data_IF_653839565068
#
_entry.id   IF_653839565068
#
_cell.length_a   1.000
_cell.length_b   1.000
_cell.length_c   1.000
_cell.angle_alpha   90.00
_cell.angle_beta   90.00
_cell.angle_gamma   90.00
#
_symmetry.space_group_name_H-M   'P 1'
#
loop_
_entity.id
_entity.type
_entity.pdbx_description
1 polymer ?
#
# COMPACT_ATOMS: atom_id res chain seq x y z
N UNK A 1 2.50 1.89 -15.30
CA UNK A 1 1.77 1.98 -15.91
C UNK A 1 0.72 0.97 -16.23
N UNK A 2 -0.20 1.15 -16.56
CA UNK A 2 -1.64 -0.01 -16.20
C UNK A 2 -1.92 -0.34 -17.82
N UNK A 3 -2.09 -1.94 -17.95
CA UNK A 3 -2.27 -2.16 -19.07
C UNK A 3 -3.80 -3.39 -19.01
N UNK A 4 -4.58 -3.12 -19.77
CA UNK A 4 -6.04 -4.32 -19.84
C UNK A 4 -6.23 -5.09 -20.88
N UNK A 5 -6.16 -6.65 -20.07
CA UNK A 5 -6.46 -7.60 -20.73
C UNK A 5 -7.55 -7.69 -22.10
N UNK A 6 -7.34 -7.83 -22.94
CA UNK A 6 -8.43 -7.68 -23.86
C UNK A 6 -9.73 -8.85 -23.50
N UNK A 7 -10.88 -8.54 -23.66
CA UNK A 7 -12.01 -8.91 -23.36
C UNK A 7 -12.03 -10.27 -23.29
N UNK A 8 -12.21 -11.01 -24.44
CA UNK A 8 -11.70 -12.00 -24.75
C UNK A 8 -11.17 -12.98 -23.43
N UNK A 9 -10.42 -12.72 -23.23
CA UNK A 9 -9.32 -13.38 -21.87
C UNK A 9 -9.80 -12.87 -20.56
N UNK A 10 -11.64 -12.59 -20.64
CA UNK A 10 -12.26 -11.66 -19.39
C UNK A 10 -11.78 -12.34 -17.75
N UNK A 11 -11.45 -13.51 -17.52
CA UNK A 11 -11.48 -13.98 -16.40
C UNK A 11 -10.05 -13.88 -15.93
N UNK A 12 -9.00 -13.89 -16.68
CA UNK A 12 -8.08 -13.38 -16.51
C UNK A 12 -7.63 -12.16 -15.77
N UNK A 13 -6.50 -12.54 -15.06
CA UNK A 13 -5.66 -10.40 -14.36
C UNK A 13 -5.68 -9.65 -14.98
N UNK A 14 -6.58 -8.18 -14.89
CA UNK A 14 -6.58 -7.31 -15.76
C UNK A 14 -5.65 -6.20 -15.75
N UNK A 15 -4.51 -6.61 -15.19
CA UNK A 15 -3.31 -5.92 -14.85
C UNK A 15 -2.11 -6.07 -15.09
N UNK A 16 -0.97 -5.80 -15.50
CA UNK A 16 0.60 -5.91 -15.80
C UNK A 16 1.04 -5.57 -14.51
N UNK A 17 2.27 -5.80 -13.71
CA UNK A 17 3.15 -4.90 -12.97
C UNK A 17 3.85 -4.57 -13.15
N UNK A 18 3.95 -3.31 -12.99
CA UNK A 18 5.07 -2.18 -13.63
C UNK A 18 6.25 -2.77 -13.81
N UNK A 19 6.65 -3.84 -12.57
CA UNK A 19 7.81 -4.32 -12.45
C UNK A 19 8.27 -5.64 -12.67
N UNK A 20 7.37 -6.28 -12.73
CA UNK A 20 7.32 -7.96 -13.14
C UNK A 20 6.85 -8.03 -14.48
N UNK A 21 6.63 -7.45 -14.99
CA UNK A 21 5.72 -7.69 -16.24
C UNK A 21 4.58 -8.77 -16.08
N UNK A 22 4.04 -9.37 -14.60
CA UNK A 22 3.31 -10.52 -14.84
C UNK A 22 2.07 -10.31 -14.50
N UNK A 23 1.13 -10.25 -15.18
CA UNK A 23 -0.22 -10.28 -15.09
C UNK A 23 -0.69 -10.56 -13.40
N UNK A 24 -1.56 -9.71 -12.89
CA UNK A 24 -2.28 -9.79 -11.79
C UNK A 24 -3.37 -8.73 -11.60
N UNK A 25 -4.04 -9.59 -10.34
CA UNK A 25 -5.25 -8.34 -10.28
C UNK A 25 -6.56 -9.17 -10.95
N UNK A 26 -7.70 -8.66 -10.37
CA UNK A 26 -8.88 -8.65 -11.41
C UNK A 26 -9.82 -7.84 -11.03
N UNK A 27 -11.05 -7.89 -11.12
CA UNK A 27 -12.12 -6.62 -10.84
C UNK A 27 -12.29 -6.22 -9.61
N UNK A 28 -11.31 -7.48 -8.77
CA UNK A 28 -12.08 -7.64 -7.14
C UNK A 28 -10.81 -6.96 -6.60
N UNK A 29 -9.75 -7.39 -7.17
CA UNK A 29 -8.36 -7.09 -6.68
C UNK A 29 -7.91 -5.94 -7.67
N UNK A 30 -8.20 -4.61 -7.36
CA UNK A 30 -7.32 -3.59 -7.39
C UNK A 30 -6.04 -3.43 -7.63
N UNK A 31 -4.87 -3.04 -8.35
CA UNK A 31 -3.67 -3.19 -8.04
C UNK A 31 -3.04 -1.90 -6.98
N UNK A 32 -2.13 -2.18 -6.48
CA UNK A 32 -1.67 -1.19 -5.60
C UNK A 32 -1.02 0.13 -6.64
N UNK A 33 -1.41 1.11 -6.11
CA UNK A 33 -1.14 2.34 -6.57
C UNK A 33 0.27 3.28 -6.05
N UNK A 34 1.28 3.65 -7.14
CA UNK A 34 2.31 4.00 -6.27
C UNK A 34 2.61 5.49 -7.28
N UNK A 35 2.17 6.41 -6.28
CA UNK A 35 2.38 7.57 -6.99
C UNK A 35 3.37 9.01 -6.28
N UNK A 36 4.31 9.45 -7.29
CA UNK A 36 5.11 10.04 -7.12
C UNK A 36 5.10 11.57 -7.68
N UNK A 37 4.61 12.22 -7.12
CA UNK A 37 4.86 13.63 -7.73
C UNK A 37 5.71 14.54 -7.19
N UNK A 38 6.21 15.72 -8.18
CA UNK A 38 7.09 16.22 -7.61
C UNK A 38 6.80 17.76 -7.40
N UNK A 39 6.87 18.09 -6.46
CA UNK A 39 6.73 20.07 -6.79
C UNK A 39 7.77 20.73 -6.72
N UNK A 40 7.66 22.12 -6.56
CA UNK A 40 8.20 23.04 -6.93
C UNK A 40 9.60 23.36 -6.24
N UNK A 41 10.34 23.19 -6.99
CA UNK A 41 11.85 23.12 -6.26
C UNK A 41 12.22 21.83 -6.18
N UNK A 42 11.73 20.99 -6.94
CA UNK A 42 12.32 19.69 -6.79
C UNK A 42 13.55 19.54 -8.65
N UNK A 43 14.48 18.80 -8.52
CA UNK A 43 14.60 19.03 -9.89
C UNK A 43 13.89 18.22 -11.05
N UNK A 44 12.86 18.03 -10.58
CA UNK A 44 11.94 16.46 -11.51
C UNK A 44 10.63 17.71 -11.27
N UNK A 45 10.22 18.98 -11.05
CA UNK A 45 9.49 19.57 -10.82
C UNK A 45 8.17 19.42 -12.06
N UNK A 46 7.21 19.79 -11.72
CA UNK A 46 5.90 19.11 -12.17
C UNK A 46 6.17 17.55 -12.74
N UNK A 47 7.06 17.15 -12.46
CA UNK A 47 6.66 15.42 -12.85
C UNK A 47 5.56 14.44 -12.10
N UNK A 48 5.40 13.30 -12.32
CA UNK A 48 4.61 13.07 -11.78
C UNK A 48 4.53 11.28 -12.37
N UNK A 49 4.93 10.32 -11.63
CA UNK A 49 4.67 9.29 -12.66
C UNK A 49 3.77 8.04 -10.92
N UNK A 50 2.93 7.01 -11.65
CA UNK A 50 2.23 6.00 -11.28
C UNK A 50 2.80 5.32 -11.81
N UNK A 51 2.73 4.20 -10.43
CA UNK A 51 3.19 2.66 -11.05
C UNK A 51 2.01 1.79 -10.27
N UNK A 52 1.69 0.98 -11.56
CA UNK A 52 0.67 -0.06 -10.96
C UNK A 52 1.10 -1.23 -10.30
N UNK A 53 1.21 -2.18 -9.29
CA UNK A 53 1.73 -2.96 -8.40
C UNK A 53 0.92 -4.02 -8.00
N UNK A 54 1.44 -5.46 -7.79
CA UNK A 54 1.03 -6.26 -6.90
C UNK A 54 1.81 -6.34 -5.86
N UNK A 55 1.09 -6.75 -4.48
CA UNK A 55 1.11 -6.72 -3.05
C UNK A 55 2.50 -7.00 -2.84
N UNK A 56 3.14 -7.99 -3.60
CA UNK A 56 4.12 -9.22 -3.71
C UNK A 56 4.95 -7.66 -4.55
N UNK A 57 5.15 -6.80 -4.97
CA UNK A 57 6.35 -6.61 -5.53
C UNK A 57 6.16 -5.03 -4.67
N UNK A 58 5.23 -4.51 -4.32
CA UNK A 58 5.36 -3.62 -3.26
C UNK A 58 6.08 -3.41 -2.38
N UNK A 59 6.37 -4.63 -1.72
CA UNK A 59 6.82 -5.31 -0.37
C UNK A 59 8.39 -4.50 -0.07
N UNK A 60 8.99 -4.90 -1.32
CA UNK A 60 10.35 -4.28 -1.23
C UNK A 60 10.84 -3.08 -1.45
N UNK A 61 9.91 -2.01 -1.65
CA UNK A 61 9.00 -1.03 -1.70
C UNK A 61 9.27 -0.15 -0.23
N UNK A 62 8.36 -0.88 0.61
CA UNK A 62 8.04 -0.59 1.99
C UNK A 62 9.16 -0.89 2.36
N UNK A 63 9.98 -1.91 2.54
CA UNK A 63 11.23 -2.91 3.23
C UNK A 63 12.02 -1.42 3.11
N UNK A 64 12.53 -1.00 1.91
CA UNK A 64 13.57 0.27 1.53
C UNK A 64 13.09 1.63 2.23
N UNK A 65 12.02 1.88 2.55
CA UNK A 65 11.08 2.93 3.22
C UNK A 65 11.32 2.72 4.30
N UNK A 66 11.61 1.93 4.95
CA UNK A 66 11.35 1.60 6.46
C UNK A 66 12.72 1.35 6.58
N UNK A 67 13.74 1.15 6.52
CA UNK A 67 15.21 1.32 6.68
C UNK A 67 15.67 2.98 6.41
N UNK A 68 15.14 3.72 5.98
CA UNK A 68 15.53 4.96 5.66
C UNK A 68 14.75 5.94 6.40
N UNK A 69 13.93 5.75 7.41
CA UNK A 69 12.93 6.25 7.99
C UNK A 69 13.64 7.07 9.24
N UNK A 70 13.71 8.40 9.36
CA UNK A 70 14.40 8.99 10.36
C UNK A 70 13.80 8.42 11.72
N UNK A 71 14.27 8.47 12.59
CA UNK A 71 13.94 8.15 13.96
C UNK A 71 12.43 8.88 14.45
N UNK A 72 12.15 9.90 14.05
CA UNK A 72 11.04 11.32 14.69
C UNK A 72 10.15 10.55 13.89
N UNK A 73 10.34 10.26 12.42
CA UNK A 73 9.03 10.04 11.58
C UNK A 73 8.35 8.43 12.38
N UNK A 74 9.44 7.82 12.32
CA UNK A 74 9.14 6.31 13.46
C UNK A 74 8.51 6.47 14.38
N UNK A 75 8.82 6.96 15.34
CA UNK A 75 8.11 7.57 16.84
C UNK A 75 6.78 7.85 16.53
N UNK A 76 6.35 8.67 15.08
CA UNK A 76 5.03 9.15 15.24
C UNK A 76 4.46 7.90 14.14
N UNK A 77 5.08 6.61 13.55
CA UNK A 77 4.25 5.75 13.21
C UNK A 77 4.05 4.50 14.12
N UNK A 78 4.78 5.18 15.21
CA UNK A 78 4.49 3.90 16.32
C UNK A 78 3.30 4.52 17.50
N UNK A 79 3.40 5.86 17.32
CA UNK A 79 2.28 6.19 17.71
C UNK A 79 0.60 6.56 17.06
N UNK A 80 0.62 6.47 15.66
CA UNK A 80 -0.33 6.14 14.79
C UNK A 80 -0.47 4.41 14.87
N UNK A 81 0.24 3.76 15.26
CA UNK A 81 -0.07 2.25 15.69
C UNK A 81 -0.76 2.06 16.96
N UNK A 82 -0.46 2.79 17.87
CA UNK A 82 -0.96 2.73 19.46
C UNK A 82 -2.68 3.00 18.99
N UNK A 83 -2.60 4.43 18.32
CA UNK A 83 -4.14 4.67 17.87
C UNK A 83 -5.08 4.03 17.34
N UNK A 84 -4.31 3.43 15.57
CA UNK A 84 -5.09 2.17 15.43
C UNK A 84 -5.21 1.56 16.27
N UNK A 85 -4.40 0.77 17.01
CA UNK A 85 -5.00 -0.45 17.68
C UNK A 85 -6.46 -0.12 18.75
N UNK A 86 -6.82 1.28 19.74
CA UNK A 86 -7.76 1.69 19.66
C UNK A 86 -8.78 1.53 18.82
N UNK A 87 -8.51 2.23 17.95
CA UNK A 87 -9.79 2.41 16.86
C UNK A 87 -10.30 1.23 16.55
N UNK A 88 -9.48 0.07 16.47
CA UNK A 88 -9.80 -1.61 16.05
C UNK A 88 -10.85 -1.81 17.29
N UNK A 89 -10.29 -2.25 18.45
CA UNK A 89 -10.98 -2.06 19.42
C UNK A 89 -12.13 -1.30 19.28
N UNK A 90 -12.43 -0.23 18.82
CA UNK A 90 -13.56 0.79 19.10
C UNK A 90 -14.47 -0.37 18.24
N UNK A 91 -14.09 -0.77 16.49
CA UNK A 91 -15.22 -1.43 15.87
C UNK A 91 -15.76 -2.41 16.28
N UNK A 92 -14.66 -3.43 17.06
CA UNK A 92 -14.73 -4.23 16.86
C UNK A 92 -15.94 -4.13 18.53
N UNK A 93 -16.10 -3.24 19.30
CA UNK A 93 -17.28 -3.11 20.47
C UNK A 93 -18.16 -2.21 19.59
N UNK A 94 -18.63 -2.08 18.12
CA UNK A 94 -19.62 -0.95 16.82
C UNK A 94 -19.85 -2.59 16.37
N UNK A 95 -19.65 -3.30 16.64
CA UNK A 95 -19.42 -4.78 15.50
C UNK A 95 -19.83 -4.02 14.09
N UNK A 96 -18.99 -3.45 13.91
CA UNK A 96 -18.30 -2.85 12.25
C UNK A 96 -17.36 -3.28 11.65
N UNK A 97 -17.73 -4.49 10.62
CA UNK A 97 -16.88 -6.05 9.83
C UNK A 97 -16.18 -5.12 9.41
N UNK A 98 -16.08 -3.81 8.75
CA UNK A 98 -15.77 -3.06 7.80
C UNK A 98 -14.69 -2.16 7.82
N UNK A 99 -14.66 -1.52 9.38
CA UNK A 99 -13.82 -0.65 10.01
C UNK A 99 -12.78 -1.79 10.55
N UNK A 100 -13.46 -2.52 11.08
CA UNK A 100 -12.30 -3.86 11.36
C UNK A 100 -11.58 -4.28 10.58
N UNK A 101 -11.90 -5.31 9.35
CA UNK A 101 -10.78 -4.66 8.18
C UNK A 101 -10.27 -3.91 7.91
N UNK A 102 -10.38 -2.41 7.59
CA UNK A 102 -9.81 -1.54 7.19
C UNK A 102 -8.78 -1.30 8.76
N UNK A 103 -8.61 -1.25 9.58
CA UNK A 103 -7.88 -1.42 10.70
C UNK A 103 -6.41 -2.29 11.13
N UNK A 104 -6.85 -3.56 10.67
CA UNK A 104 -6.29 -4.70 10.04
C UNK A 104 -5.35 -4.14 9.05
N UNK A 105 -6.12 -3.82 8.05
CA UNK A 105 -4.92 -3.42 6.65
C UNK A 105 -3.80 -2.36 7.06
N UNK A 106 -4.32 -0.91 8.24
CA UNK A 106 -3.59 0.11 8.43
C UNK A 106 -2.27 -0.50 9.49
N UNK A 107 -2.76 -1.66 10.15
CA UNK A 107 -1.90 -2.26 11.45
C UNK A 107 -0.64 -2.89 10.58
N UNK A 108 -1.36 -3.57 9.92
CA UNK A 108 -0.56 -4.21 8.94
C UNK A 108 0.86 -3.51 8.02
N UNK A 109 0.44 -2.71 7.62
CA UNK A 109 0.97 -1.52 6.97
C UNK A 109 1.94 -0.53 7.95
N UNK A 110 1.68 -0.33 9.17
CA UNK A 110 2.39 0.52 10.15
C UNK A 110 3.24 -0.52 10.66
N UNK A 111 3.24 -1.73 10.85
CA UNK A 111 4.17 -2.68 11.23
C UNK A 111 5.10 -3.30 10.36
N UNK A 112 4.62 -3.09 8.85
CA UNK A 112 5.53 -3.22 8.44
C UNK A 112 6.66 -1.42 8.02
N UNK A 113 6.18 -0.89 7.94
CA UNK A 113 7.36 0.36 7.94
C UNK A 113 8.18 0.55 9.44
N UNK A 114 7.61 -0.08 10.70
CA UNK A 114 8.42 -0.05 11.64
C UNK A 114 8.86 -1.37 11.95
N UNK A 115 9.43 -2.12 10.92
CA UNK A 115 10.11 -3.51 10.61
C UNK A 115 9.66 -4.82 11.34
N UNK A 116 8.55 -4.23 12.52
CA UNK A 116 7.73 -5.23 12.76
C UNK A 116 7.22 -6.67 11.78
N UNK A 117 6.97 -7.86 12.67
CA UNK A 117 6.60 -8.88 12.10
C UNK A 117 5.15 -8.68 11.57
N UNK A 118 4.61 -9.27 10.82
CA UNK A 118 3.58 -9.17 10.16
C UNK A 118 2.65 -10.30 9.99
N UNK A 119 1.61 -10.88 10.69
CA UNK A 119 1.23 -12.33 10.22
C UNK A 119 -0.06 -11.40 9.84
#
# INVERSE_FOLDING_TARGET
MKKVIVPEQKEEANYFSDFSGQPFGDLYHPPVTLKLEFNYGSDYDGSEITLHLSDKDIVPILDLISSKLNPDFRKSLEEELIENDEQYFNAIEARDPMECEYRISCNNLLKRLLGHEVL
#
